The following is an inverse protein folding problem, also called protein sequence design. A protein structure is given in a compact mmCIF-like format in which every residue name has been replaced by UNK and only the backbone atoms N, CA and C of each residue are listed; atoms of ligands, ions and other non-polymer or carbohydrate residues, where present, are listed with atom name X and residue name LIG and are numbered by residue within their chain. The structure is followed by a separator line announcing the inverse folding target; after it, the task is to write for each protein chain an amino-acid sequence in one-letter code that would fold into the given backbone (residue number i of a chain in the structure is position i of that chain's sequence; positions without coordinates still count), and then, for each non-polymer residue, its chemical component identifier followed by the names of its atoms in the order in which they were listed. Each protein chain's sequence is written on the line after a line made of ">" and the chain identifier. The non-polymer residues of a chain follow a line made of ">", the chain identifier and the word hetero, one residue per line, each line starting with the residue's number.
data_IF_025016423015
#
_entry.id   IF_025016423015
#
_cell.length_a   1.000
_cell.length_b   1.000
_cell.length_c   1.000
_cell.angle_alpha   90.00
_cell.angle_beta   90.00
_cell.angle_gamma   90.00
#
_symmetry.space_group_name_H-M   'P 1'
#
loop_
_entity.id
_entity.type
_entity.pdbx_description
1 polymer ?
#
# COMPACT_ATOMS: atom_id res chain seq x y z
N UNK A 1 -11.84 15.04 -2.83
CA UNK A 1 -11.43 13.60 -2.57
C UNK A 1 -11.66 14.06 -0.78
N UNK A 2 -12.58 12.89 -0.40
CA UNK A 2 -12.92 12.68 0.96
C UNK A 2 -12.14 11.26 1.56
N UNK A 3 -11.93 11.25 3.10
CA UNK A 3 -11.32 10.17 3.44
C UNK A 3 -12.59 9.39 4.24
N UNK A 4 -12.70 8.43 3.35
CA UNK A 4 -13.97 7.01 4.08
C UNK A 4 -13.92 7.16 5.52
N UNK A 5 -12.25 7.23 6.01
CA UNK A 5 -12.70 6.63 7.68
C UNK A 5 -12.64 7.87 7.78
N UNK A 6 -12.05 9.10 8.16
CA UNK A 6 -12.73 9.60 8.98
C UNK A 6 -13.24 11.66 7.86
N UNK A 7 -13.83 11.20 7.00
CA UNK A 7 -13.89 12.34 6.30
C UNK A 7 -13.12 13.59 5.74
N UNK A 8 -12.03 13.53 6.25
CA UNK A 8 -11.17 14.46 6.23
C UNK A 8 -10.56 15.01 4.94
N UNK A 9 -9.67 15.49 4.72
CA UNK A 9 -9.02 16.34 3.35
C UNK A 9 -8.28 15.10 2.83
N UNK A 10 -8.61 14.70 1.87
CA UNK A 10 -6.82 13.75 0.56
C UNK A 10 -6.20 14.68 -0.07
N UNK A 11 -5.06 14.61 0.15
CA UNK A 11 -4.14 14.84 -1.03
C UNK A 11 -3.87 13.90 -1.94
N UNK A 12 -3.08 13.99 -3.15
CA UNK A 12 -2.15 13.38 -4.03
C UNK A 12 -0.96 13.28 -2.75
N UNK A 13 -0.14 12.28 -3.27
CA UNK A 13 1.22 11.73 -2.79
C UNK A 13 1.95 11.14 -3.68
N UNK A 14 2.81 11.29 -3.26
CA UNK A 14 4.01 10.28 -3.50
C UNK A 14 4.83 9.19 -3.16
N UNK A 15 4.80 7.99 -2.88
CA UNK A 15 5.02 6.78 -2.26
C UNK A 15 6.15 6.01 -2.76
N UNK A 16 6.74 5.16 -1.41
CA UNK A 16 7.71 4.87 -2.03
C UNK A 16 7.17 3.40 -1.28
N UNK A 17 7.68 2.44 -1.97
CA UNK A 17 7.17 0.93 -1.84
C UNK A 17 8.64 0.39 -1.61
N UNK A 18 9.65 -0.01 -0.44
CA UNK A 18 10.73 -0.21 -0.40
C UNK A 18 10.63 -1.69 -0.56
N UNK A 19 9.76 -2.60 -0.59
CA UNK A 19 9.08 -3.48 -0.47
C UNK A 19 8.77 -4.17 -2.32
N UNK A 20 8.51 -3.37 -2.57
CA UNK A 20 7.92 -3.96 -3.96
C UNK A 20 9.48 -4.42 -4.49
N UNK A 21 9.14 -5.15 -5.38
CA UNK A 21 10.00 -6.11 -6.19
C UNK A 21 10.15 -6.18 -7.36
N UNK A 22 8.96 -5.84 -8.05
CA UNK A 22 9.08 -5.27 -9.15
C UNK A 22 9.36 -4.28 -10.07
N UNK A 23 10.54 -3.85 -9.49
CA UNK A 23 11.10 -2.70 -10.11
C UNK A 23 10.07 -1.07 -9.78
N UNK A 24 9.70 -1.31 -9.35
CA UNK A 24 8.60 -0.14 -9.67
C UNK A 24 8.31 0.49 -7.95
N UNK A 25 9.44 0.85 -7.42
CA UNK A 25 9.42 1.11 -6.41
C UNK A 25 8.40 2.92 -5.51
N UNK A 26 8.25 2.99 -7.32
CA UNK A 26 7.65 4.46 -6.89
C UNK A 26 6.37 4.75 -6.88
N UNK A 27 5.00 5.53 -6.47
CA UNK A 27 3.71 5.03 -6.73
C UNK A 27 2.90 6.14 -6.41
N UNK A 28 2.07 6.71 -7.41
CA UNK A 28 1.07 7.53 -6.60
C UNK A 28 -0.20 7.16 -5.85
N UNK A 29 -0.54 7.71 -4.92
CA UNK A 29 -1.99 7.75 -4.09
C UNK A 29 -1.96 8.80 -3.33
N UNK A 30 -3.82 8.80 -2.69
CA UNK A 30 -4.39 9.77 -1.90
C UNK A 30 -4.02 9.29 -0.73
N UNK A 31 -3.05 10.45 0.40
CA UNK A 31 -3.22 10.57 1.69
C UNK A 31 -4.35 11.48 2.05
N UNK A 32 -4.90 11.09 3.49
CA UNK A 32 -5.69 11.87 4.42
C UNK A 32 -4.43 12.49 4.98
N UNK A 33 -4.70 13.95 5.21
CA UNK A 33 -3.70 14.09 6.11
C UNK A 33 -4.24 14.70 7.51
N UNK A 34 -5.43 14.35 7.81
CA UNK A 34 -6.28 14.42 9.26
C UNK A 34 -6.21 13.15 9.85
N UNK A 35 -6.24 11.56 9.35
CA UNK A 35 -6.01 10.39 10.00
C UNK A 35 -4.46 9.34 9.41
N UNK A 36 -4.22 9.82 8.43
CA UNK A 36 -3.25 9.39 7.59
C UNK A 36 -3.06 8.00 6.83
N UNK A 37 -4.97 7.62 6.51
CA UNK A 37 -5.71 6.85 5.12
C UNK A 37 -4.33 7.05 3.88
N UNK A 38 -3.81 6.09 3.48
CA UNK A 38 -3.19 6.42 2.13
C UNK A 38 -4.61 5.05 1.15
N UNK A 39 -4.75 5.51 0.02
CA UNK A 39 -5.36 4.72 -1.18
C UNK A 39 -4.89 5.10 -2.21
N UNK A 40 -4.69 3.85 -3.01
CA UNK A 40 -4.23 3.97 -4.10
C UNK A 40 -4.85 2.91 -4.76
N UNK A 41 -5.22 3.01 -6.13
CA UNK A 41 -5.74 2.34 -7.25
C UNK A 41 -6.01 0.74 -7.08
N UNK A 42 -5.07 0.43 -6.41
CA UNK A 42 -5.03 -1.17 -5.94
C UNK A 42 -5.30 -1.37 -4.53
N UNK A 43 -5.27 -0.57 -3.67
CA UNK A 43 -6.10 0.01 -2.22
C UNK A 43 -7.73 -0.37 -2.92
N UNK A 44 -7.95 0.57 -3.52
CA UNK A 44 -9.67 0.62 -4.43
C UNK A 44 -9.91 -0.87 -4.80
N UNK A 45 -9.40 -1.35 -5.50
CA UNK A 45 -9.72 -2.17 -6.15
C UNK A 45 -9.96 -4.02 -5.43
N UNK A 46 -8.90 -3.87 -4.17
CA UNK A 46 -8.91 -4.89 -2.88
C UNK A 46 -10.32 -4.58 -2.50
N UNK A 47 -10.38 -3.62 -2.16
CA UNK A 47 -11.76 -3.00 -1.38
C UNK A 47 -13.27 -3.64 -1.82
N UNK A 48 -13.03 -3.33 -3.31
CA UNK A 48 -14.19 -3.71 -3.87
C UNK A 48 -14.50 -5.40 -4.01
N UNK A 49 -13.35 -5.48 -4.33
CA UNK A 49 -13.06 -6.70 -5.14
C UNK A 49 -12.23 -7.63 -4.57
N UNK A 50 -12.89 -8.24 -2.80
CA UNK A 50 -11.65 -8.95 -2.43
C UNK A 50 -11.17 -9.80 -2.80
N UNK A 51 -9.48 -10.17 -3.43
CA UNK A 51 -9.54 -11.09 -4.02
C UNK A 51 -9.41 -12.65 -3.23
N UNK A 52 -10.13 -13.13 -3.96
CA UNK A 52 -10.35 -15.03 -3.09
C UNK A 52 -8.71 -15.56 -2.47
N UNK A 53 -7.54 -14.89 -3.34
CA UNK A 53 -6.26 -15.67 -2.61
C UNK A 53 -5.33 -13.99 -2.20
N UNK A 54 -4.70 -14.42 -1.04
CA UNK A 54 -3.80 -13.19 -1.02
C UNK A 54 -2.80 -12.67 -1.85
N UNK A 55 -2.95 -11.78 -2.13
CA UNK A 55 -1.59 -11.13 -3.46
C UNK A 55 -0.57 -11.54 -2.86
N UNK A 56 0.05 -12.51 -4.28
CA UNK A 56 1.42 -12.83 -3.58
C UNK A 56 2.00 -12.38 -4.66
N UNK A 57 3.24 -10.84 -4.31
CA UNK A 57 4.20 -10.90 -4.74
C UNK A 57 5.12 -11.30 -5.05
N UNK A 58 6.14 -11.13 -6.18
CA UNK A 58 7.15 -11.88 -6.74
C UNK A 58 7.87 -12.82 -5.73
N UNK A 59 8.08 -12.29 -4.87
CA UNK A 59 9.22 -12.55 -3.95
C UNK A 59 8.90 -12.22 -3.04
N UNK A 60 7.35 -12.68 -2.43
CA UNK A 60 6.40 -12.90 -0.97
C UNK A 60 7.62 -13.86 0.08
N UNK A 61 8.41 -14.56 -0.36
CA UNK A 61 9.22 -15.21 1.25
C UNK A 61 9.82 -14.34 1.80
N UNK A 62 8.73 -13.72 2.83
CA UNK A 62 8.71 -12.98 4.21
C UNK A 62 10.15 -13.68 4.97
N UNK A 63 10.10 -14.97 4.63
CA UNK A 63 11.87 -15.22 5.21
C UNK A 63 13.41 -14.71 5.27
N UNK A 64 13.30 -13.87 3.87
CA UNK A 64 14.26 -13.07 3.68
C UNK A 64 14.82 -12.09 4.56
N UNK A 65 13.88 -11.23 4.78
CA UNK A 65 13.85 -9.65 5.53
C UNK A 65 14.09 -10.33 7.10
N UNK A 66 13.08 -11.41 7.68
CA UNK A 66 13.21 -12.23 9.08
C UNK A 66 14.67 -12.72 8.99
N UNK A 67 15.33 -13.05 7.96
CA UNK A 67 16.99 -13.41 8.43
C UNK A 67 17.75 -12.37 8.49
N UNK A 68 17.60 -11.50 8.08
CA UNK A 68 18.40 -9.83 7.96
C UNK A 68 18.08 -9.38 9.32
N UNK A 69 16.91 -9.39 9.73
CA UNK A 69 16.95 -8.81 11.40
C UNK A 69 16.99 -9.52 12.58
N UNK A 70 16.89 -10.60 12.19
CA UNK A 70 17.28 -11.43 14.05
C UNK A 70 19.06 -10.95 13.61
N UNK A 71 19.75 -9.78 14.77
CA UNK A 71 20.51 -9.71 15.32
C UNK A 71 20.52 -10.34 17.13
#
# INVERSE_FOLDING_TARGET
>A
MRCERCQGCMIRDSFVDLRDDTGRVLFEGWRCINCGEVVDPVVLTHRIDVPAKPYRGQTRDRRMWERLTAV
#
